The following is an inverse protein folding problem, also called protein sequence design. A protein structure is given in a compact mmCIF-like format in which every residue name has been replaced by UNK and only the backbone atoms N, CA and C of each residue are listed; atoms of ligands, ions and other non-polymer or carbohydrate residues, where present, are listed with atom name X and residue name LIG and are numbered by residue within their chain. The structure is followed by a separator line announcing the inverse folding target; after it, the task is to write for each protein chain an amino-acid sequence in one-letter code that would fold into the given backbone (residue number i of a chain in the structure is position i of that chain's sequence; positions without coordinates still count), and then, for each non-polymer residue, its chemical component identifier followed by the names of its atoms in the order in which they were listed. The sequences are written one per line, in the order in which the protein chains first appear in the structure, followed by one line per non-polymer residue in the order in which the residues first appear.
data_IF_992295682584
#
_entry.id   IF_992295682584
#
_cell.length_a   1.000
_cell.length_b   1.000
_cell.length_c   1.000
_cell.angle_alpha   90.00
_cell.angle_beta   90.00
_cell.angle_gamma   90.00
#
_symmetry.space_group_name_H-M   'P 1'
#
loop_
_entity.id
_entity.type
_entity.pdbx_description
1 polymer ?
#
# COMPACT_ATOMS: atom_id res chain seq x y z
N UNK A 1 -29.45 12.19 -48.62
CA UNK A 1 -29.91 12.86 -47.16
C UNK A 1 -28.70 12.03 -46.43
N UNK A 2 -27.98 12.90 -46.07
CA UNK A 2 -26.96 12.87 -45.42
C UNK A 2 -27.43 12.78 -43.55
N UNK A 3 -26.77 11.92 -43.26
CA UNK A 3 -26.66 11.67 -41.83
C UNK A 3 -26.09 13.10 -40.41
N UNK A 4 -26.44 14.45 -41.21
CA UNK A 4 -26.31 15.79 -40.33
C UNK A 4 -27.94 16.54 -40.25
N UNK A 5 -28.19 15.81 -40.89
CA UNK A 5 -30.16 16.19 -40.64
C UNK A 5 -31.04 15.93 -40.08
N UNK A 6 -30.69 14.73 -39.05
CA UNK A 6 -31.70 13.72 -38.58
C UNK A 6 -31.64 14.24 -37.00
N UNK A 7 -30.79 15.02 -37.12
CA UNK A 7 -30.98 15.48 -35.37
C UNK A 7 -30.56 16.52 -34.67
N UNK A 8 -31.98 17.58 -35.69
CA UNK A 8 -32.33 18.66 -35.03
C UNK A 8 -34.14 18.99 -35.13
N UNK A 9 -35.02 17.82 -35.30
CA UNK A 9 -36.16 17.87 -34.97
C UNK A 9 -37.51 17.13 -34.37
N UNK A 10 -36.94 17.39 -32.66
CA UNK A 10 -36.83 16.42 -31.79
C UNK A 10 -36.82 17.41 -30.73
N UNK A 11 -37.48 18.48 -30.81
CA UNK A 11 -37.69 19.97 -29.91
C UNK A 11 -39.23 19.86 -29.79
N UNK A 12 -39.79 20.22 -29.11
CA UNK A 12 -41.49 20.63 -29.46
C UNK A 12 -42.53 19.78 -28.93
N UNK A 13 -42.87 19.08 -28.01
CA UNK A 13 -44.18 18.93 -27.05
C UNK A 13 -44.24 18.56 -26.16
N UNK A 14 -44.30 19.10 -25.14
CA UNK A 14 -45.82 18.58 -24.16
C UNK A 14 -45.70 17.92 -23.12
N UNK A 15 -45.47 18.94 -21.60
CA UNK A 15 -46.00 17.83 -20.92
C UNK A 15 -45.39 17.84 -19.34
N UNK A 16 -45.37 19.09 -18.16
CA UNK A 16 -45.54 19.30 -17.00
C UNK A 16 -45.88 18.16 -16.57
N UNK A 17 -44.95 17.53 -15.46
CA UNK A 17 -44.84 16.62 -14.25
C UNK A 17 -44.23 16.94 -13.46
N UNK A 18 -44.20 17.52 -12.23
CA UNK A 18 -43.75 17.66 -10.99
C UNK A 18 -43.45 16.64 -10.35
N UNK A 19 -41.98 16.64 -10.54
CA UNK A 19 -41.28 15.37 -9.43
C UNK A 19 -39.81 16.25 -9.33
N UNK A 20 -39.50 16.36 -7.86
CA UNK A 20 -37.97 16.94 -7.59
C UNK A 20 -36.74 16.14 -7.58
N UNK A 21 -36.00 16.68 -9.06
CA UNK A 21 -34.72 15.89 -8.91
C UNK A 21 -34.07 16.37 -7.91
N UNK A 22 -33.97 16.32 -6.71
CA UNK A 22 -32.33 16.35 -6.00
C UNK A 22 -31.37 16.06 -6.92
N UNK A 23 -30.81 17.75 -7.08
CA UNK A 23 -29.68 17.73 -8.86
C UNK A 23 -27.90 17.02 -8.01
N UNK A 24 -27.76 16.25 -8.36
CA UNK A 24 -26.50 15.60 -8.28
C UNK A 24 -25.18 16.49 -9.35
N UNK A 25 -24.76 17.80 -8.43
CA UNK A 25 -24.01 18.47 -9.02
C UNK A 25 -22.55 17.78 -9.15
N UNK A 26 -22.90 17.03 -10.55
CA UNK A 26 -21.07 16.32 -10.53
C UNK A 26 -20.31 17.91 -10.54
N UNK A 27 -19.27 17.31 -9.25
CA UNK A 27 -18.42 18.28 -8.82
C UNK A 27 -17.45 18.95 -10.06
N UNK A 28 -16.98 19.68 -10.52
CA UNK A 28 -16.38 19.81 -11.30
C UNK A 28 -14.70 19.72 -11.29
N UNK A 29 -13.86 19.31 -12.24
CA UNK A 29 -12.67 18.77 -11.72
C UNK A 29 -11.81 19.54 -10.90
N UNK A 30 -11.61 20.06 -9.36
CA UNK A 30 -10.67 20.78 -9.23
C UNK A 30 -9.75 21.18 -9.66
N UNK A 31 -9.47 22.54 -10.37
CA UNK A 31 -8.36 22.82 -10.96
C UNK A 31 -7.05 22.84 -10.13
N UNK A 32 -6.14 21.78 -10.35
CA UNK A 32 -5.04 21.70 -10.05
C UNK A 32 -4.35 23.18 -9.84
N UNK A 33 -4.12 23.44 -8.58
CA UNK A 33 -3.65 24.56 -8.31
C UNK A 33 -2.15 24.45 -8.52
N UNK A 34 -1.12 25.19 -9.65
CA UNK A 34 0.28 24.69 -10.11
C UNK A 34 0.80 25.02 -8.63
N UNK A 35 0.60 24.14 -7.42
CA UNK A 35 1.16 24.08 -6.42
C UNK A 35 3.05 24.08 -6.69
N UNK A 36 3.74 25.64 -6.61
CA UNK A 36 5.25 25.47 -6.75
C UNK A 36 5.81 24.29 -5.45
N UNK A 37 6.54 23.40 -6.49
CA UNK A 37 7.29 22.78 -5.51
C UNK A 37 8.41 23.44 -4.73
N UNK A 38 8.58 23.44 -3.61
CA UNK A 38 9.75 23.89 -2.48
C UNK A 38 10.87 23.28 -3.74
N UNK A 39 11.53 23.77 -3.35
CA UNK A 39 13.57 23.50 -4.11
C UNK A 39 13.68 22.79 -3.10
N UNK A 40 14.25 21.17 -3.31
CA UNK A 40 14.73 20.55 -2.71
C UNK A 40 16.37 20.62 -2.43
N UNK A 41 16.83 20.88 -0.97
CA UNK A 41 18.40 20.80 -0.71
C UNK A 41 19.12 19.79 -1.81
N UNK A 42 20.30 20.13 -1.92
CA UNK A 42 21.26 19.41 -2.11
C UNK A 42 21.09 18.39 -1.33
N UNK A 43 21.23 17.09 -1.63
CA UNK A 43 20.68 15.54 -1.36
C UNK A 43 22.53 15.19 -0.20
N UNK A 44 23.39 15.66 -0.29
CA UNK A 44 24.60 15.84 0.51
C UNK A 44 24.23 16.43 1.92
N UNK A 45 23.80 17.62 1.65
CA UNK A 45 22.93 18.80 2.89
C UNK A 45 21.93 17.98 3.33
N UNK A 46 21.32 17.24 3.05
CA UNK A 46 19.61 17.10 3.34
C UNK A 46 19.67 16.57 4.75
N UNK A 47 20.67 16.22 5.57
CA UNK A 47 20.34 15.73 6.99
C UNK A 47 20.37 14.18 7.25
N UNK A 48 19.79 13.47 5.97
CA UNK A 48 19.15 12.63 5.46
C UNK A 48 20.39 11.31 5.90
N UNK A 49 20.49 10.16 6.86
CA UNK A 49 21.42 9.25 6.59
C UNK A 49 21.39 7.67 6.49
N UNK A 50 19.76 7.77 7.45
CA UNK A 50 19.41 6.63 6.75
C UNK A 50 17.71 6.33 6.87
N UNK A 51 17.52 5.83 5.54
CA UNK A 51 16.01 5.85 4.63
C UNK A 51 15.13 4.14 5.09
N UNK A 52 14.32 4.24 5.79
CA UNK A 52 13.96 3.00 6.23
C UNK A 52 12.41 3.17 5.88
N UNK A 53 12.01 1.97 4.37
CA UNK A 53 11.01 1.45 4.65
C UNK A 53 10.32 0.22 4.80
N UNK A 54 8.98 0.58 5.73
CA UNK A 54 8.51 -0.47 5.90
C UNK A 54 6.88 -0.94 5.02
N UNK A 55 6.79 -1.91 4.84
CA UNK A 55 5.74 -2.57 3.51
C UNK A 55 4.91 -3.43 4.71
N UNK A 56 3.92 -3.06 4.79
CA UNK A 56 2.50 -4.12 5.68
C UNK A 56 1.89 -4.23 4.01
N UNK A 57 0.97 -5.00 4.87
CA UNK A 57 -0.14 -5.63 4.22
C UNK A 57 -1.92 -5.14 3.70
N UNK A 58 -2.26 -4.62 2.46
CA UNK A 58 -4.02 -5.11 2.32
C UNK A 58 -4.50 -3.84 2.77
N UNK A 59 -4.32 -2.72 2.84
CA UNK A 59 -5.25 -1.73 3.53
C UNK A 59 -5.52 -0.42 2.68
N UNK A 60 -6.77 0.11 2.19
CA UNK A 60 -6.51 0.65 1.49
C UNK A 60 -6.70 1.98 2.25
N UNK A 61 -6.73 3.26 1.40
CA UNK A 61 -6.26 4.68 2.57
C UNK A 61 -7.81 5.30 3.38
N UNK A 62 -8.83 4.68 2.65
CA UNK A 62 -10.96 5.19 2.83
C UNK A 62 -10.87 4.04 4.41
N UNK A 63 -10.31 2.35 4.20
CA UNK A 63 -10.54 1.74 4.97
C UNK A 63 -9.79 2.05 6.29
N UNK A 64 -8.66 2.87 6.65
CA UNK A 64 -7.39 3.15 8.00
C UNK A 64 -7.56 4.49 8.13
N UNK A 65 -7.59 5.53 6.99
CA UNK A 65 -7.64 6.65 6.77
C UNK A 65 -9.01 7.42 6.71
N UNK A 66 -9.63 7.20 6.23
CA UNK A 66 -10.65 8.17 5.73
C UNK A 66 -11.34 8.72 6.78
N UNK A 67 -10.84 8.37 8.04
CA UNK A 67 -11.47 9.42 8.94
C UNK A 67 -10.97 10.68 9.01
N UNK A 68 -9.24 10.97 8.56
CA UNK A 68 -8.37 11.61 8.73
C UNK A 68 -8.70 13.14 8.65
N UNK A 69 -8.81 14.30 9.31
CA UNK A 69 -8.62 15.37 9.23
C UNK A 69 -7.70 15.95 7.91
N UNK A 70 -8.50 16.93 7.34
CA UNK A 70 -8.03 17.43 6.42
C UNK A 70 -7.38 16.86 4.86
N UNK A 71 -7.99 15.61 5.19
CA UNK A 71 -6.92 14.73 4.44
C UNK A 71 -8.33 14.60 2.95
N UNK A 72 -8.07 13.82 2.08
CA UNK A 72 -9.41 13.75 1.17
C UNK A 72 -10.08 11.89 1.33
N UNK A 73 -10.40 11.90 2.76
CA UNK A 73 -10.93 10.72 3.21
C UNK A 73 -12.28 10.39 3.41
N UNK A 74 -12.63 9.35 2.85
CA UNK A 74 -14.31 9.17 3.31
C UNK A 74 -14.42 7.84 3.43
N UNK A 75 -15.45 7.39 5.20
CA UNK A 75 -15.78 6.16 5.83
C UNK A 75 -16.92 6.19 5.83
N UNK A 76 -17.81 7.01 6.07
CA UNK A 76 -19.11 7.04 6.25
C UNK A 76 -20.28 7.36 5.18
N UNK A 77 -21.59 6.95 5.22
CA UNK A 77 -22.39 7.36 3.78
C UNK A 77 -22.02 7.37 2.48
N UNK A 78 -20.74 6.39 2.19
CA UNK A 78 -20.96 5.45 0.97
C UNK A 78 -21.85 4.53 0.89
N UNK A 79 -22.37 4.47 -0.41
CA UNK A 79 -23.24 3.07 -0.99
C UNK A 79 -22.84 2.46 -2.06
N UNK A 80 -23.01 0.96 -1.57
CA UNK A 80 -22.38 -0.03 -2.73
C UNK A 80 -23.85 -1.31 -3.23
N UNK A 81 -23.72 -1.34 -4.33
CA UNK A 81 -24.61 -2.40 -4.64
C UNK A 81 -24.04 -3.34 -5.10
N UNK A 82 -24.87 -4.27 -4.43
CA UNK A 82 -24.49 -5.87 -4.77
C UNK A 82 -25.00 -6.22 -6.01
N UNK A 83 -24.59 -7.44 -6.67
CA UNK A 83 -24.94 -8.29 -7.54
C UNK A 83 -26.24 -8.45 -8.26
N UNK A 84 -26.94 -8.36 -6.81
CA UNK A 84 -28.78 -8.37 -6.85
C UNK A 84 -29.33 -7.36 -6.64
N UNK A 85 -28.45 -5.99 -7.05
CA UNK A 85 -29.10 -4.57 -6.76
C UNK A 85 -29.05 -4.04 -5.47
N UNK A 86 -29.05 -4.91 -4.15
CA UNK A 86 -29.28 -4.00 -2.95
C UNK A 86 -28.28 -3.55 -2.92
N UNK A 87 -28.99 -2.28 -1.96
CA UNK A 87 -28.24 -1.13 -1.53
C UNK A 87 -27.20 -1.38 -0.33
N UNK A 88 -25.64 -1.94 0.46
CA UNK A 88 -25.29 -1.42 1.08
C UNK A 88 -24.37 -0.23 1.56
N UNK A 89 -24.53 0.40 2.90
CA UNK A 89 -23.69 1.17 2.97
C UNK A 89 -22.55 0.79 3.83
N UNK A 90 -21.31 1.86 3.93
CA UNK A 90 -19.83 1.40 4.67
C UNK A 90 -19.96 1.46 5.80
N UNK A 91 -19.57 0.54 6.50
CA UNK A 91 -19.96 0.53 8.25
C UNK A 91 -18.53 0.03 9.15
N UNK A 92 -18.40 0.37 10.22
CA UNK A 92 -17.57 0.41 11.28
C UNK A 92 -17.28 -1.04 11.40
N UNK A 93 -15.79 -1.28 11.71
CA UNK A 93 -15.59 -2.86 11.81
C UNK A 93 -15.07 -2.60 13.46
N UNK A 94 -15.27 -1.54 14.52
CA UNK A 94 -14.80 -1.24 15.49
C UNK A 94 -15.00 -2.46 16.50
N UNK A 95 -14.26 -2.93 17.19
CA UNK A 95 -14.74 -4.75 17.87
C UNK A 95 -14.47 -5.66 17.14
N UNK A 96 -14.59 -6.15 15.50
CA UNK A 96 -13.78 -7.09 14.94
C UNK A 96 -12.47 -6.63 14.17
N UNK A 97 -11.58 -7.46 15.07
CA UNK A 97 -10.14 -6.67 14.58
C UNK A 97 -9.50 -7.68 13.47
N UNK A 98 -10.05 -8.45 13.07
CA UNK A 98 -9.63 -9.55 11.66
C UNK A 98 -10.65 -9.21 10.77
N UNK A 99 -11.71 -9.10 11.14
CA UNK A 99 -12.72 -9.33 9.69
C UNK A 99 -13.04 -10.72 9.55
N UNK A 100 -12.87 -11.81 10.61
CA UNK A 100 -13.67 -13.04 10.91
C UNK A 100 -15.22 -12.69 11.29
N UNK A 101 -16.00 -13.65 10.39
CA UNK A 101 -15.90 -14.73 9.27
C UNK A 101 -16.00 -13.81 7.76
N UNK A 102 -15.55 -13.05 7.81
CA UNK A 102 -15.72 -12.44 6.06
C UNK A 102 -15.01 -12.91 5.87
N UNK A 103 -14.94 -12.58 4.30
CA UNK A 103 -14.31 -13.12 3.00
C UNK A 103 -13.36 -12.02 2.82
N UNK A 104 -11.72 -12.64 2.54
CA UNK A 104 -10.57 -11.48 2.21
C UNK A 104 -11.00 -11.05 0.65
N UNK A 105 -10.80 -10.04 0.44
CA UNK A 105 -11.71 -9.42 -0.51
C UNK A 105 -10.68 -9.37 -1.54
N UNK A 106 -11.38 -9.32 -2.61
CA UNK A 106 -10.74 -9.64 -4.27
C UNK A 106 -9.33 -8.45 -4.56
N UNK A 107 -8.72 -8.62 -4.74
CA UNK A 107 -7.54 -7.71 -5.07
C UNK A 107 -6.65 -8.29 -6.27
N UNK A 108 -7.13 -9.56 -6.64
CA UNK A 108 -6.40 -9.80 -8.08
C UNK A 108 -6.23 -8.83 -9.19
N UNK A 109 -5.93 -8.62 -10.12
CA UNK A 109 -5.82 -8.09 -11.59
C UNK A 109 -6.66 -7.53 -12.41
N UNK A 110 -7.72 -8.52 -11.86
CA UNK A 110 -9.29 -9.29 -12.65
C UNK A 110 -10.54 -7.97 -11.93
N UNK A 111 -10.54 -8.29 -10.56
CA UNK A 111 -11.02 -7.97 -9.73
C UNK A 111 -11.02 -7.01 -9.15
N UNK A 112 -9.80 -6.38 -8.97
CA UNK A 112 -9.57 -4.50 -8.91
C UNK A 112 -9.91 -3.64 -10.10
N UNK A 113 -10.19 -4.65 -11.38
CA UNK A 113 -10.91 -3.93 -12.32
C UNK A 113 -12.33 -3.56 -12.63
N UNK A 114 -13.21 -4.65 -11.80
CA UNK A 114 -14.39 -4.80 -11.45
C UNK A 114 -14.85 -3.51 -10.47
N UNK A 115 -13.93 -3.59 -9.06
CA UNK A 115 -14.13 -2.88 -7.92
C UNK A 115 -13.86 -1.33 -8.87
N UNK A 116 -12.84 -1.01 -9.77
CA UNK A 116 -12.54 0.12 -10.27
C UNK A 116 -13.88 0.84 -11.12
N UNK A 117 -14.35 -0.12 -11.94
CA UNK A 117 -15.51 0.15 -12.98
C UNK A 117 -15.31 1.43 -13.75
N UNK A 118 -14.10 1.31 -14.72
CA UNK A 118 -13.72 2.26 -15.45
C UNK A 118 -13.98 4.26 -14.53
N UNK A 119 -13.19 4.06 -13.25
CA UNK A 119 -13.20 4.99 -12.39
C UNK A 119 -14.31 5.55 -11.81
N UNK A 120 -15.41 5.05 -11.61
CA UNK A 120 -16.28 5.01 -10.57
C UNK A 120 -16.42 4.49 -9.50
N UNK A 121 -15.36 4.00 -9.05
CA UNK A 121 -15.06 2.98 -7.90
C UNK A 121 -16.78 2.68 -7.04
N UNK A 122 -17.47 2.16 -7.60
CA UNK A 122 -18.58 1.51 -7.27
C UNK A 122 -18.58 0.08 -7.52
N UNK A 123 -17.45 -0.79 -8.03
CA UNK A 123 -17.75 -2.43 -8.19
C UNK A 123 -17.61 -3.57 -7.09
N UNK A 124 -17.24 -2.62 -5.61
CA UNK A 124 -16.53 -3.40 -4.69
C UNK A 124 -17.57 -4.51 -4.20
N UNK A 125 -19.21 -4.28 -4.23
CA UNK A 125 -20.01 -5.43 -4.18
C UNK A 125 -20.36 -6.02 -5.54
N UNK A 126 -19.90 -5.81 -6.51
CA UNK A 126 -20.22 -6.73 -8.20
C UNK A 126 -19.32 -7.40 -7.96
N UNK A 127 -18.16 -7.08 -7.68
CA UNK A 127 -17.34 -8.90 -7.33
C UNK A 127 -17.93 -9.65 -6.45
N UNK A 128 -18.24 -11.02 -7.11
CA UNK A 128 -18.91 -12.17 -6.56
C UNK A 128 -17.82 -12.71 -5.85
N UNK A 129 -16.63 -12.24 -5.72
CA UNK A 129 -15.55 -13.32 -4.54
C UNK A 129 -15.55 -12.46 -3.29
N UNK A 130 -16.31 -11.20 -3.61
CA UNK A 130 -16.26 -10.38 -2.24
C UNK A 130 -17.75 -10.24 -1.65
N UNK A 131 -17.81 -9.45 -0.08
CA UNK A 131 -18.74 -9.37 0.91
C UNK A 131 -18.77 -8.16 1.52
N UNK A 132 -19.53 -8.01 2.51
CA UNK A 132 -19.69 -6.38 3.03
C UNK A 132 -18.82 -6.37 3.84
N UNK A 133 -17.43 -7.16 4.26
CA UNK A 133 -16.41 -7.28 5.23
C UNK A 133 -15.30 -5.95 3.90
N UNK A 134 -15.58 -5.86 2.72
CA UNK A 134 -14.60 -4.95 1.79
C UNK A 134 -15.09 -3.47 1.72
N UNK A 135 -15.98 -3.32 2.20
CA UNK A 135 -16.69 -1.92 2.77
C UNK A 135 -17.05 -1.99 3.92
N UNK A 136 -16.14 -2.45 4.37
CA UNK A 136 -15.84 -2.06 6.35
C UNK A 136 -14.80 -1.32 6.35
N UNK A 137 -14.47 -0.01 7.81
CA UNK A 137 -13.53 0.80 7.99
C UNK A 137 -13.15 0.20 9.51
N UNK A 138 -12.23 0.98 9.79
CA UNK A 138 -11.57 0.68 10.99
C UNK A 138 -11.43 2.44 11.60
N UNK A 139 -11.94 2.89 12.69
CA UNK A 139 -11.38 4.52 13.06
C UNK A 139 -10.17 4.18 13.72
N UNK A 140 -9.86 5.34 13.86
CA UNK A 140 -9.00 6.17 14.93
C UNK A 140 -8.48 5.40 16.11
N UNK A 141 -9.44 4.76 16.87
CA UNK A 141 -9.65 3.99 18.41
C UNK A 141 -9.25 2.93 17.64
N UNK A 142 -9.60 1.66 16.60
CA UNK A 142 -9.21 1.27 16.47
C UNK A 142 -7.46 0.36 15.79
N UNK A 143 -7.27 1.31 15.76
CA UNK A 143 -5.33 1.34 15.39
C UNK A 143 -4.68 2.64 15.90
N UNK A 144 -4.98 3.18 17.37
CA UNK A 144 -4.57 4.14 18.62
C UNK A 144 -2.82 4.35 18.20
N UNK A 145 -2.35 3.58 17.68
CA UNK A 145 -0.57 3.91 17.79
C UNK A 145 -0.22 4.51 15.84
N UNK A 146 -1.15 4.08 15.43
CA UNK A 146 -0.43 4.78 13.41
C UNK A 146 -1.57 5.75 13.28
N UNK A 147 -2.39 5.77 13.86
CA UNK A 147 -3.52 6.88 13.67
C UNK A 147 -3.21 8.02 14.17
N UNK A 148 -2.02 7.90 15.54
CA UNK A 148 -1.38 9.12 16.37
C UNK A 148 0.03 9.53 15.38
N UNK A 149 0.60 8.48 14.70
CA UNK A 149 1.48 8.27 14.22
C UNK A 149 1.18 9.32 12.54
N UNK A 150 0.18 8.97 11.89
CA UNK A 150 -0.10 9.66 11.13
C UNK A 150 -0.80 11.08 11.33
N UNK A 151 -1.12 11.52 12.41
CA UNK A 151 -1.68 12.58 12.91
C UNK A 151 -0.24 13.59 13.27
N UNK A 152 0.98 13.00 13.72
CA UNK A 152 2.01 14.27 13.91
C UNK A 152 2.85 13.63 13.49
N UNK A 153 2.98 12.94 12.10
CA UNK A 153 3.95 12.98 11.00
C UNK A 153 2.92 13.49 9.64
N UNK A 154 4.23 13.43 8.50
CA UNK A 154 3.36 13.35 7.18
C UNK A 154 2.75 12.51 7.00
N UNK A 155 1.26 12.57 6.42
CA UNK A 155 0.08 12.13 6.01
C UNK A 155 0.15 12.04 4.67
N UNK A 156 0.44 10.81 3.54
CA UNK A 156 0.82 10.95 2.02
C UNK A 156 -0.95 10.92 1.68
N UNK A 157 -1.92 11.59 1.58
CA UNK A 157 -3.48 10.91 1.10
C UNK A 157 -3.63 10.78 -0.27
N UNK A 158 -2.85 10.92 -1.47
CA UNK A 158 -2.20 10.48 -2.65
C UNK A 158 -1.47 9.70 -3.20
N UNK A 159 -1.00 8.87 -2.20
CA UNK A 159 -0.11 7.34 -2.62
C UNK A 159 -0.91 6.41 -2.98
N UNK A 160 -0.74 6.08 -4.20
CA UNK A 160 -1.08 4.79 -4.73
C UNK A 160 -0.49 4.02 -5.04
N UNK A 161 -1.21 2.15 -4.83
CA UNK A 161 -0.14 1.64 -4.92
C UNK A 161 0.33 1.43 -6.80
N UNK A 162 1.62 0.33 -7.18
CA UNK A 162 2.25 1.03 -8.30
C UNK A 162 1.26 0.51 -9.47
N UNK A 163 0.81 -0.68 -9.29
CA UNK A 163 -0.38 -1.56 -10.27
C UNK A 163 -1.65 -1.77 -9.35
N UNK A 164 -2.75 -1.53 -10.20
CA UNK A 164 -4.08 -2.34 -10.02
C UNK A 164 -4.22 -3.86 -10.19
N UNK A 165 -3.55 -4.03 -8.67
CA UNK A 165 -3.34 -5.83 -8.97
C UNK A 165 -2.51 -6.40 -7.52
N UNK A 166 -2.32 -7.36 -7.10
CA UNK A 166 -2.38 -8.22 -6.17
C UNK A 166 -0.84 -7.73 -5.19
N UNK A 167 -0.65 -8.60 -4.47
CA UNK A 167 0.57 -8.57 -3.44
C UNK A 167 1.80 -8.25 -4.52
N UNK A 168 2.33 -9.70 -5.36
CA UNK A 168 3.55 -9.57 -5.58
C UNK A 168 3.70 -8.96 -6.76
N UNK A 169 2.96 -8.44 -7.67
CA UNK A 169 3.54 -7.37 -8.65
C UNK A 169 3.50 -5.77 -7.72
N UNK A 170 2.90 -5.76 -6.82
CA UNK A 170 3.17 -4.31 -5.82
C UNK A 170 4.40 -4.50 -5.00
N UNK A 171 4.64 -5.56 -4.86
CA UNK A 171 5.74 -5.83 -4.15
C UNK A 171 7.52 -5.80 -4.86
N UNK A 172 6.81 -5.89 -6.24
CA UNK A 172 8.36 -5.99 -7.14
C UNK A 172 8.50 -4.65 -7.62
N UNK A 173 7.24 -3.41 -7.87
CA UNK A 173 7.67 -2.38 -7.71
C UNK A 173 8.53 -1.30 -6.59
N UNK A 174 8.57 -2.18 -5.43
CA UNK A 174 8.78 -1.64 -4.55
C UNK A 174 10.30 -1.98 -4.11
N UNK A 175 10.55 -2.85 -4.80
CA UNK A 175 12.42 -3.32 -5.22
C UNK A 175 12.84 -2.75 -6.56
N UNK A 176 12.08 -2.82 -7.95
CA UNK A 176 12.69 -3.53 -9.23
C UNK A 176 11.73 -1.81 -10.08
N UNK A 177 11.06 -0.92 -9.14
CA UNK A 177 10.37 -0.06 -10.11
C UNK A 177 9.21 -0.27 -11.15
N UNK A 178 9.01 -1.90 -11.36
CA UNK A 178 8.66 -2.59 -12.34
C UNK A 178 8.49 -3.85 -11.83
N UNK A 179 7.54 -4.71 -12.43
CA UNK A 179 7.01 -6.38 -12.34
C UNK A 179 7.09 -6.70 -13.52
N UNK A 180 7.59 -7.89 -13.41
CA UNK A 180 7.33 -9.15 -14.63
C UNK A 180 6.19 -10.36 -14.72
N UNK A 181 5.22 -9.72 -13.98
CA UNK A 181 3.93 -10.57 -13.63
C UNK A 181 2.74 -9.58 -13.10
N UNK A 182 1.23 -10.34 -13.11
CA UNK A 182 0.30 -9.49 -13.06
C UNK A 182 -0.80 -10.17 -12.13
N UNK A 183 -0.10 -11.94 -11.36
CA UNK A 183 -0.92 -12.04 -10.31
C UNK A 183 0.44 -12.83 -9.52
N UNK A 184 -0.08 -13.25 -8.53
CA UNK A 184 0.82 -13.94 -7.48
C UNK A 184 1.42 -15.22 -8.14
N UNK A 185 2.77 -15.08 -7.39
CA UNK A 185 3.76 -16.37 -8.24
C UNK A 185 4.78 -16.11 -7.89
N UNK A 186 5.49 -17.79 -7.55
CA UNK A 186 6.79 -17.54 -6.73
C UNK A 186 7.73 -18.27 -8.20
N UNK A 187 7.20 -17.74 -9.56
CA UNK A 187 8.73 -17.76 -10.48
C UNK A 187 9.37 -17.00 -10.32
N UNK A 188 10.64 -17.29 -10.48
CA UNK A 188 12.19 -16.77 -10.39
C UNK A 188 11.82 -15.54 -10.83
N UNK A 189 12.80 -14.55 -10.50
CA UNK A 189 12.41 -12.73 -11.18
C UNK A 189 14.43 -12.89 -11.63
N UNK A 190 14.52 -12.08 -12.03
CA UNK A 190 15.35 -11.90 -12.47
C UNK A 190 15.71 -10.16 -12.67
N UNK A 191 14.54 -9.21 -12.67
CA UNK A 191 14.42 -7.67 -12.60
C UNK A 191 15.76 -7.12 -11.85
N UNK A 192 16.78 -5.93 -12.17
CA UNK A 192 17.09 -5.05 -11.69
C UNK A 192 16.78 -4.39 -10.48
N UNK A 193 17.35 -4.77 -9.82
CA UNK A 193 16.74 -3.62 -8.32
C UNK A 193 17.84 -2.44 -7.54
N UNK A 194 16.74 -1.70 -6.56
CA UNK A 194 17.62 -0.54 -6.04
C UNK A 194 19.16 -1.04 -5.54
N UNK A 195 18.77 -2.66 -5.07
CA UNK A 195 19.78 -2.97 -4.49
C UNK A 195 21.32 -2.93 -4.97
N UNK A 196 21.22 -3.33 -6.65
CA UNK A 196 22.05 -3.48 -7.59
C UNK A 196 22.37 -1.41 -7.71
N UNK A 197 22.03 -1.06 -7.67
CA UNK A 197 22.36 0.42 -7.94
C UNK A 197 23.12 0.77 -6.51
N UNK A 198 22.48 0.70 -5.22
CA UNK A 198 22.87 1.07 -3.55
C UNK A 198 24.27 0.32 -3.92
N UNK A 199 24.91 -1.45 -4.11
CA UNK A 199 25.84 -2.06 -4.17
C UNK A 199 27.07 -1.32 -4.90
N UNK A 200 26.25 -0.84 -6.49
CA UNK A 200 27.22 -0.06 -7.72
C UNK A 200 28.01 1.10 -6.99
N UNK A 201 27.03 1.84 -5.90
CA UNK A 201 27.53 3.18 -5.47
C UNK A 201 27.93 2.97 -4.16
N UNK A 202 28.69 1.59 -3.55
CA UNK A 202 29.02 1.27 -2.14
C UNK A 202 28.39 1.95 -0.95
N UNK A 203 26.93 2.64 -1.16
CA UNK A 203 25.94 2.75 -0.21
C UNK A 203 25.41 1.57 0.40
N UNK A 204 25.29 1.91 1.87
CA UNK A 204 25.16 0.22 2.74
C UNK A 204 23.65 0.06 3.21
N UNK A 205 23.70 -1.22 3.10
CA UNK A 205 22.02 -1.46 2.60
C UNK A 205 21.68 -3.13 3.21
N UNK A 206 20.07 -2.88 3.86
CA UNK A 206 19.76 -4.34 3.98
C UNK A 206 18.77 -4.21 4.16
N UNK A 207 18.12 -5.67 3.77
CA UNK A 207 16.46 -5.90 3.88
C UNK A 207 16.45 -6.94 4.57
N UNK A 208 15.30 -6.53 5.99
CA UNK A 208 14.92 -7.55 6.85
C UNK A 208 13.52 -7.79 6.57
N UNK A 209 13.44 -8.80 7.35
CA UNK A 209 12.62 -9.60 6.93
C UNK A 209 12.09 -10.42 8.31
N UNK A 210 10.74 -11.05 8.55
CA UNK A 210 10.24 -11.29 10.11
C UNK A 210 10.14 -13.10 10.12
N UNK A 211 9.42 -13.61 8.81
CA UNK A 211 9.08 -14.94 8.51
C UNK A 211 9.54 -15.42 7.31
N UNK A 212 9.31 -14.55 6.04
CA UNK A 212 10.03 -15.05 4.90
C UNK A 212 9.97 -13.78 4.16
N UNK A 213 11.25 -13.86 3.62
CA UNK A 213 11.62 -12.67 3.03
C UNK A 213 11.62 -12.82 1.42
N UNK A 214 10.94 -11.51 1.24
CA UNK A 214 10.29 -11.64 -0.45
C UNK A 214 11.51 -11.76 -1.31
N UNK A 215 12.41 -11.03 -0.97
CA UNK A 215 13.44 -11.24 -1.52
C UNK A 215 13.84 -12.75 -2.41
N UNK A 216 13.52 -13.47 -1.57
CA UNK A 216 13.98 -15.17 -2.48
C UNK A 216 13.66 -14.92 -3.50
N UNK A 217 12.46 -14.36 -3.99
CA UNK A 217 12.09 -14.69 -5.60
C UNK A 217 13.36 -14.34 -6.65
N UNK A 218 14.34 -13.60 -6.20
CA UNK A 218 15.56 -13.29 -7.08
C UNK A 218 16.86 -14.54 -6.81
N UNK A 219 16.37 -15.77 -6.28
CA UNK A 219 17.14 -17.13 -5.93
C UNK A 219 17.76 -16.15 -4.49
N UNK A 220 19.61 -16.68 -4.58
CA UNK A 220 20.36 -16.24 -3.88
C UNK A 220 21.06 -15.27 -4.04
N UNK A 221 20.50 -14.25 -4.98
CA UNK A 221 21.34 -12.87 -5.09
C UNK A 221 21.51 -12.08 -3.85
N UNK A 222 20.31 -11.78 -3.48
CA UNK A 222 20.09 -11.05 -2.13
C UNK A 222 20.15 -11.62 -1.12
N UNK A 223 20.66 -12.80 -0.70
CA UNK A 223 20.96 -13.13 0.54
C UNK A 223 22.26 -12.54 1.56
N UNK A 224 23.35 -12.16 1.17
CA UNK A 224 24.27 -11.60 1.51
C UNK A 224 23.67 -9.75 2.52
N UNK A 225 22.65 -9.80 1.75
CA UNK A 225 21.77 -8.09 2.28
C UNK A 225 20.63 -8.18 3.08
N UNK A 226 20.23 -9.88 3.39
CA UNK A 226 19.07 -10.15 3.84
C UNK A 226 18.97 -10.65 5.51
N UNK A 227 18.56 -10.08 6.36
CA UNK A 227 18.21 -9.86 7.74
C UNK A 227 17.34 -10.18 8.57
N UNK A 228 17.34 -11.01 9.63
CA UNK A 228 16.34 -10.65 10.96
C UNK A 228 15.59 -9.80 11.36
N UNK A 229 14.21 -9.59 11.66
CA UNK A 229 13.85 -8.98 12.89
C UNK A 229 14.57 -8.28 13.59
N UNK A 230 15.26 -9.37 14.62
CA UNK A 230 16.11 -9.22 15.57
C UNK A 230 16.86 -8.48 15.59
N UNK A 231 17.35 -8.98 14.21
CA UNK A 231 18.99 -7.92 13.69
C UNK A 231 19.29 -6.50 13.34
N UNK A 232 17.48 -6.36 12.88
CA UNK A 232 16.83 -4.87 12.64
C UNK A 232 17.05 -4.06 14.21
N UNK A 233 16.14 -5.01 14.62
CA UNK A 233 16.23 -4.01 16.53
C UNK A 233 17.34 -4.23 16.87
N UNK A 234 18.63 -4.91 16.98
CA UNK A 234 19.45 -4.77 17.40
C UNK A 234 20.53 -3.51 16.78
N UNK A 235 20.33 -3.30 15.43
CA UNK A 235 21.05 -2.13 14.33
C UNK A 235 20.50 -1.00 14.57
N UNK A 236 19.35 -0.73 15.27
CA UNK A 236 18.49 0.13 15.26
C UNK A 236 19.13 0.75 17.22
N UNK A 237 19.05 -0.15 17.54
CA UNK A 237 19.35 0.41 19.10
C UNK A 237 21.17 0.75 19.15
N UNK A 238 21.45 0.01 18.08
CA UNK A 238 23.16 0.83 18.33
C UNK A 238 23.62 1.66 17.44
N UNK A 239 22.54 2.77 16.64
CA UNK A 239 22.99 3.35 15.62
C UNK A 239 23.67 2.96 14.23
N UNK A 240 23.72 0.65 13.79
CA UNK A 240 24.48 0.46 12.80
C UNK A 240 23.53 0.54 11.98
N UNK A 241 22.14 0.78 11.85
CA UNK A 241 21.33 0.58 10.11
C UNK A 241 22.26 1.09 9.40
N UNK A 242 22.14 0.43 8.53
CA UNK A 242 22.52 0.90 6.82
C UNK A 242 21.61 1.94 6.27
N UNK A 243 22.07 2.54 5.35
CA UNK A 243 21.40 4.34 4.74
C UNK A 243 20.80 3.54 4.35
N UNK A 244 20.04 2.39 3.68
CA UNK A 244 18.99 1.90 3.16
C UNK A 244 18.25 0.74 3.58
N UNK A 245 17.38 0.49 4.30
CA UNK A 245 16.60 -0.58 5.09
C UNK A 245 15.44 -0.82 5.06
N UNK A 246 15.02 -1.60 4.13
CA UNK A 246 13.71 -2.14 3.81
C UNK A 246 13.24 -3.20 4.86
N UNK A 247 12.01 -3.30 5.18
CA UNK A 247 11.69 -4.13 6.23
C UNK A 247 10.17 -4.53 5.97
N UNK A 248 9.91 -6.08 5.94
CA UNK A 248 8.77 -6.74 6.07
C UNK A 248 8.28 -7.17 7.75
N UNK A 249 6.93 -7.12 7.59
CA UNK A 249 6.27 -7.77 8.81
C UNK A 249 6.18 -9.53 8.66
N UNK A 250 5.59 -9.84 9.80
CA UNK A 250 5.21 -11.19 9.96
C UNK A 250 3.97 -11.68 8.93
N UNK A 251 4.30 -11.84 7.96
CA UNK A 251 3.35 -12.37 6.87
C UNK A 251 2.29 -13.58 7.60
N UNK A 252 0.77 -13.20 7.33
CA UNK A 252 -0.10 -14.62 7.95
C UNK A 252 0.11 -15.55 6.20
N UNK A 253 0.84 -16.20 6.39
CA UNK A 253 1.01 -17.18 6.19
C UNK A 253 0.11 -18.44 6.04
N UNK A 254 -0.85 -18.51 7.00
CA UNK A 254 -1.80 -19.82 6.73
C UNK A 254 -3.69 -19.42 6.61
N UNK A 255 -3.19 -17.72 6.44
CA UNK A 255 -4.63 -17.06 6.61
C UNK A 255 -5.61 -17.00 7.68
N UNK A 256 -4.59 -17.53 8.72
CA UNK A 256 -5.12 -18.12 10.10
C UNK A 256 -4.89 -16.94 11.34
N UNK A 257 -4.70 -15.25 10.42
CA UNK A 257 -4.53 -14.81 11.67
C UNK A 257 -3.68 -14.02 12.67
N UNK A 258 -2.54 -14.92 12.45
CA UNK A 258 -1.25 -15.27 13.37
C UNK A 258 0.41 -14.32 12.62
N UNK A 259 -0.21 -13.63 11.69
CA UNK A 259 0.64 -12.06 11.12
C UNK A 259 0.92 -10.88 11.73
N UNK A 260 1.41 -10.07 11.60
CA UNK A 260 0.95 -9.07 12.16
C UNK A 260 1.79 -7.87 10.92
N UNK A 261 1.04 -8.14 9.67
CA UNK A 261 1.06 -7.59 8.30
C UNK A 261 -0.07 -6.94 8.36
N UNK A 262 -0.90 -6.96 8.34
CA UNK A 262 -2.22 -6.13 8.35
C UNK A 262 -3.10 -6.92 7.31
N UNK A 263 -2.63 -7.80 6.54
CA UNK A 263 -3.60 -8.58 5.70
C UNK A 263 -4.85 -9.33 6.42
N UNK A 264 -6.08 -9.27 5.51
CA UNK A 264 -7.20 -9.86 6.13
C UNK A 264 -6.74 -11.60 6.07
N UNK A 265 -6.40 -12.08 7.39
CA UNK A 265 -7.77 -11.95 8.49
C UNK A 265 -6.75 -11.97 9.59
N UNK A 266 -5.56 -11.16 9.35
CA UNK A 266 -4.55 -10.65 10.91
C UNK A 266 -5.55 -10.10 11.74
N UNK A 267 -4.49 -10.07 12.73
CA UNK A 267 -5.46 -9.21 14.21
C UNK A 267 -4.87 -7.71 13.78
N UNK A 268 -5.09 -6.70 13.47
CA UNK A 268 -5.07 -5.39 13.33
C UNK A 268 -4.48 -4.52 14.19
N UNK A 269 -4.51 -5.29 15.70
CA UNK A 269 -3.60 -5.20 16.23
C UNK A 269 -2.40 -5.23 17.02
N UNK A 270 -2.05 -6.46 15.98
CA UNK A 270 -0.54 -6.85 15.98
C UNK A 270 0.20 -6.16 15.40
N UNK A 271 -0.29 -5.44 13.73
CA UNK A 271 0.16 -4.89 12.97
C UNK A 271 0.53 -3.80 13.58
N UNK A 272 -0.38 -2.82 14.30
CA UNK A 272 -0.54 -1.46 14.70
C UNK A 272 0.97 -1.42 16.19
N UNK A 273 0.88 -3.25 16.89
CA UNK A 273 2.35 -3.15 17.45
C UNK A 273 3.12 -3.32 17.02
N UNK A 274 3.20 -4.06 15.83
CA UNK A 274 4.37 -4.55 14.92
C UNK A 274 4.89 -2.91 14.38
N UNK A 275 4.56 -1.53 14.25
CA UNK A 275 4.74 -0.54 13.76
C UNK A 275 4.97 0.26 14.75
N UNK A 276 4.54 0.11 16.00
CA UNK A 276 5.08 0.83 17.24
C UNK A 276 6.03 0.37 17.31
N UNK A 277 6.68 -0.63 17.19
CA UNK A 277 8.11 -1.57 17.73
C UNK A 277 8.98 -1.21 16.95
N UNK A 278 8.86 -0.90 15.66
CA UNK A 278 9.65 -0.37 15.29
C UNK A 278 9.76 1.34 14.80
N UNK A 279 8.71 1.70 15.13
CA UNK A 279 8.91 3.43 15.70
C UNK A 279 9.89 3.57 16.62
N UNK A 280 9.11 2.55 17.97
CA UNK A 280 10.29 2.76 19.11
C UNK A 280 11.90 2.38 18.98
N UNK A 281 12.09 1.47 17.79
CA UNK A 281 13.44 1.05 17.65
C UNK A 281 13.89 2.01 17.55
N UNK A 282 13.56 2.71 16.38
CA UNK A 282 14.44 3.90 15.38
C UNK A 282 14.72 5.41 16.28
N UNK A 283 12.93 5.70 17.23
CA UNK A 283 13.22 7.17 17.37
C UNK A 283 14.06 7.04 18.94
N UNK A 284 13.95 6.04 19.57
CA UNK A 284 14.92 5.88 20.89
C UNK A 284 16.46 5.06 20.37
N UNK A 285 16.78 5.13 19.44
CA UNK A 285 17.87 4.94 18.74
C UNK A 285 18.90 6.03 17.94
N UNK A 286 20.04 6.28 18.14
CA UNK A 286 21.30 7.59 18.27
C UNK A 286 20.97 8.14 16.63
N UNK A 287 20.70 7.29 16.01
CA UNK A 287 20.64 7.93 14.68
C UNK A 287 18.97 8.70 14.11
N UNK A 288 18.54 9.06 15.02
CA UNK A 288 16.77 9.00 14.94
C UNK A 288 16.99 10.48 13.95
N UNK A 289 17.89 11.55 14.64
CA UNK A 289 17.86 13.17 14.04
C UNK A 289 18.25 13.01 12.41
N UNK A 290 18.67 11.78 11.96
CA UNK A 290 19.16 11.53 10.53
C UNK A 290 18.00 10.55 9.76
N UNK A 291 16.95 9.85 10.36
CA UNK A 291 16.36 8.41 9.77
C UNK A 291 15.15 9.22 8.75
N UNK A 292 14.86 8.93 8.27
CA UNK A 292 12.93 8.85 7.63
C UNK A 292 12.93 7.30 7.91
N UNK A 293 11.69 7.23 8.45
CA UNK A 293 10.68 6.32 8.32
C UNK A 293 9.83 6.15 7.20
N UNK A 294 9.65 5.04 6.45
CA UNK A 294 8.14 5.25 5.41
C UNK A 294 7.63 3.92 5.82
N UNK A 295 6.24 4.49 6.30
CA UNK A 295 5.49 3.30 6.67
C UNK A 295 4.49 3.16 5.50
N UNK A 296 4.68 2.15 4.41
CA UNK A 296 3.75 2.00 3.10
C UNK A 296 2.85 0.84 3.48
N UNK A 297 1.91 0.11 2.54
CA UNK A 297 1.08 -0.57 2.43
C UNK A 297 1.95 -0.95 0.86
N UNK A 298 1.84 -2.93 0.40
CA UNK A 298 1.91 -3.06 -0.94
C UNK A 298 0.81 -2.63 -1.90
N UNK A 299 -1.00 -2.95 -1.24
CA UNK A 299 -1.69 -2.54 -2.04
C UNK A 299 -2.41 -2.52 -1.02
N UNK A 300 -4.34 -2.61 -1.81
CA UNK A 300 -5.23 -2.02 -0.84
C UNK A 300 -6.59 -3.11 -0.52
N UNK A 301 -6.12 -4.32 -0.52
CA UNK A 301 -6.47 -5.44 -0.23
C UNK A 301 -8.13 -5.97 -0.85
N UNK A 302 -8.50 -5.21 -1.99
CA UNK A 302 -9.74 -5.13 -2.36
C UNK A 302 -10.79 -4.45 -1.37
N UNK A 303 -10.35 -3.45 -0.58
CA UNK A 303 -11.26 -2.76 0.36
C UNK A 303 -11.44 -1.13 -0.39
N UNK A 304 -12.96 -0.76 0.10
CA UNK A 304 -13.71 -0.09 -0.84
C UNK A 304 -12.33 1.40 -0.87
N UNK A 305 -11.93 2.33 -1.48
CA UNK A 305 -11.86 3.56 -2.13
C UNK A 305 -12.65 4.25 -2.92
N UNK A 306 -12.40 5.75 -2.44
CA UNK A 306 -13.27 6.35 -3.18
C UNK A 306 -12.60 7.72 -4.19
N UNK A 307 -11.30 7.71 -4.27
CA UNK A 307 -10.32 8.23 -5.43
C UNK A 307 -9.93 7.66 -6.54
N UNK A 308 -10.15 7.60 -7.15
CA UNK A 308 -10.39 6.56 -8.94
C UNK A 308 -8.51 7.03 -8.52
N UNK A 309 -7.75 5.91 -9.37
CA UNK A 309 -5.95 6.46 -8.90
C UNK A 309 -6.07 6.18 -10.61
N UNK A 310 -4.99 7.78 -10.81
CA UNK A 310 -4.71 8.41 -11.85
C UNK A 310 -3.89 7.15 -12.59
N UNK A 311 -3.21 7.65 -14.33
CA UNK A 311 -2.32 7.13 -14.54
C UNK A 311 -0.69 7.57 -14.97
N UNK A 312 0.21 6.94 -14.82
CA UNK A 312 1.82 7.17 -15.00
C UNK A 312 2.53 6.53 -15.62
N UNK A 313 3.42 6.70 -16.01
CA UNK A 313 4.63 6.47 -17.02
C UNK A 313 4.36 4.67 -17.00
N UNK A 314 4.21 4.39 -18.52
CA UNK A 314 4.28 2.47 -17.93
C UNK A 314 6.04 2.29 -17.31
N UNK A 315 6.42 1.05 -16.64
CA UNK A 315 7.64 1.00 -16.06
C UNK A 315 8.35 -0.07 -17.48
N UNK A 316 7.13 -1.05 -18.13
CA UNK A 316 7.53 -1.91 -19.18
C UNK A 316 5.98 -2.32 -19.97
N UNK A 317 6.20 -3.51 -20.47
CA UNK A 317 5.35 -4.05 -21.37
C UNK A 317 4.11 -5.28 -20.63
N UNK A 318 4.14 -5.25 -19.37
CA UNK A 318 3.57 -6.55 -19.13
C UNK A 318 2.32 -6.25 -18.44
N UNK A 319 2.25 -5.32 -17.89
CA UNK A 319 0.65 -5.03 -17.86
C UNK A 319 -0.03 -4.32 -19.31
N UNK A 320 -1.51 -4.95 -19.54
CA UNK A 320 -1.90 -5.12 -20.46
C UNK A 320 -3.09 -3.63 -20.81
N UNK A 321 -3.07 -3.02 -19.59
CA UNK A 321 -3.38 -1.70 -19.46
C UNK A 321 -3.33 -0.72 -19.95
N UNK A 322 -2.00 -0.47 -20.77
CA UNK A 322 -1.12 0.67 -20.82
C UNK A 322 -2.22 1.38 -22.06
N UNK A 323 -2.39 2.55 -22.10
CA UNK A 323 -3.14 3.53 -22.86
C UNK A 323 -1.94 4.92 -23.04
N UNK A 324 -1.61 5.56 -23.98
CA UNK A 324 -1.02 6.13 -24.21
C UNK A 324 0.31 6.32 -23.47
N UNK A 325 0.89 5.44 -23.41
CA UNK A 325 2.28 5.07 -22.76
C UNK A 325 2.39 5.39 -21.47
N UNK A 326 0.89 5.19 -20.87
CA UNK A 326 0.41 5.09 -19.15
C UNK A 326 -0.21 4.20 -18.86
N UNK A 327 0.41 3.20 -17.55
CA UNK A 327 -1.09 2.44 -16.55
C UNK A 327 -1.41 2.95 -15.50
N UNK A 328 -2.48 2.16 -15.31
CA UNK A 328 -3.27 2.49 -14.08
C UNK A 328 -2.55 2.34 -13.01
N UNK A 329 -2.19 3.49 -12.30
CA UNK A 329 -2.17 2.89 -10.38
C UNK A 329 -2.55 2.21 -9.94
N UNK A 330 -2.36 1.21 -8.85
CA UNK A 330 -3.23 0.70 -7.83
C UNK A 330 -4.16 1.76 -7.00
N UNK A 331 -5.19 1.38 -6.37
CA UNK A 331 -5.91 2.13 -5.48
C UNK A 331 -4.82 3.03 -4.17
N UNK A 332 -5.23 4.06 -3.63
CA UNK A 332 -4.86 4.55 -2.69
C UNK A 332 -4.60 4.10 -1.22
N UNK A 333 -3.36 4.24 -0.89
CA UNK A 333 -2.32 3.57 0.78
C UNK A 333 -2.76 4.17 1.78
N UNK A 334 -2.86 4.03 2.92
CA UNK A 334 -2.65 4.64 4.12
C UNK A 334 -1.11 4.68 4.45
N UNK A 335 -1.01 5.82 3.85
CA UNK A 335 0.69 5.89 3.54
C UNK A 335 1.34 7.15 4.94
N UNK A 336 2.58 7.20 5.78
CA UNK A 336 2.80 8.24 6.25
C UNK A 336 4.47 8.46 6.46
N UNK A 337 5.15 9.38 6.63
CA UNK A 337 6.25 9.88 6.42
C UNK A 337 6.78 9.99 7.60
N UNK A 338 7.39 9.48 8.95
CA UNK A 338 7.91 10.02 10.22
C UNK A 338 9.27 10.44 10.37
N UNK A 339 9.46 11.67 10.18
CA UNK A 339 11.04 11.97 10.35
C UNK A 339 11.23 13.10 11.30
N UNK A 340 12.33 13.70 11.89
CA UNK A 340 12.62 14.91 12.20
C UNK A 340 12.11 16.02 11.23
N UNK A 341 12.08 15.32 10.10
CA UNK A 341 11.87 16.72 8.78
C UNK A 341 10.74 16.32 8.34
N UNK A 342 9.88 15.43 9.17
CA UNK A 342 8.07 15.22 8.30
C UNK A 342 7.19 15.82 9.96
N UNK A 343 8.00 15.63 11.10
CA UNK A 343 7.09 16.47 12.05
C UNK A 343 5.90 17.49 12.30
N UNK A 344 4.71 17.10 12.57
CA UNK A 344 3.83 18.18 13.00
C UNK A 344 3.05 17.99 14.04
N UNK A 345 1.71 18.90 13.83
CA UNK A 345 0.97 19.10 15.05
C UNK A 345 -0.80 18.19 15.02
N UNK A 346 -0.57 17.22 15.96
CA UNK A 346 -1.82 16.57 15.96
C UNK A 346 -3.06 17.04 15.45
N UNK A 347 -3.47 18.31 16.43
CA UNK A 347 -4.01 19.08 15.86
C UNK A 347 -4.20 20.12 14.68
N UNK A 348 -3.38 19.90 13.52
CA UNK A 348 -3.11 19.68 12.46
C UNK A 348 -2.49 19.43 11.70
N UNK A 349 -2.85 17.78 11.39
CA UNK A 349 -2.32 17.42 10.47
C UNK A 349 -1.17 18.02 9.27
N UNK A 350 -0.07 16.98 9.19
CA UNK A 350 0.46 17.73 7.96
C UNK A 350 -0.25 16.27 6.66
N UNK A 351 -1.22 17.12 5.64
CA UNK A 351 -1.20 16.35 4.73
C UNK A 351 -0.35 17.03 3.57
N UNK A 352 0.18 15.38 2.85
CA UNK A 352 0.66 15.89 1.44
C UNK A 352 -0.24 14.96 0.47
N UNK A 353 -0.89 16.47 -0.77
CA UNK A 353 -1.69 15.58 -1.84
C UNK A 353 -0.73 15.61 -3.08
N UNK A 354 0.37 15.42 -2.90
CA UNK A 354 0.79 14.98 -4.21
C UNK A 354 0.80 13.43 -4.87
N UNK A 355 1.02 13.40 -5.95
CA UNK A 355 1.04 12.29 -6.35
C UNK A 355 2.09 11.10 -6.42
N UNK A 356 2.13 10.06 -5.37
CA UNK A 356 3.08 9.43 -5.52
C UNK A 356 2.80 7.81 -5.34
N UNK A 357 3.67 6.80 -6.24
CA UNK A 357 3.76 5.12 -5.27
C UNK A 357 4.92 4.82 -4.86
N UNK A 358 5.32 3.63 -5.13
CA UNK A 358 5.92 2.81 -4.60
C UNK A 358 7.47 3.29 -4.99
N UNK A 359 7.27 3.87 -6.44
CA UNK A 359 8.75 4.05 -6.53
C UNK A 359 8.92 5.52 -6.21
N UNK A 360 8.45 6.35 -5.77
CA UNK A 360 8.23 7.23 -4.83
C UNK A 360 9.49 7.17 -3.89
N UNK A 361 9.21 5.78 -3.36
CA UNK A 361 10.20 5.80 -1.88
C UNK A 361 11.97 6.00 -2.73
N UNK A 362 11.82 4.54 -4.32
CA UNK A 362 13.10 4.58 -4.47
C UNK A 362 13.39 6.12 -5.09
N UNK A 363 12.54 6.59 -5.39
CA UNK A 363 13.09 8.22 -6.11
C UNK A 363 13.74 9.29 -5.25
N UNK A 364 13.37 9.10 -3.86
CA UNK A 364 13.71 9.23 -2.32
C UNK A 364 15.53 9.02 -2.14
N UNK A 365 15.51 7.42 -2.37
CA UNK A 365 16.97 6.63 -2.02
C UNK A 365 17.95 7.48 -3.40
N UNK A 366 17.45 7.29 -4.40
CA UNK A 366 18.05 7.49 -5.84
C UNK A 366 18.59 9.22 -5.67
N UNK A 367 17.79 9.94 -5.56
CA UNK A 367 17.97 11.48 -4.77
C UNK A 367 18.68 11.77 -3.85
N UNK A 368 18.73 10.85 -2.75
CA UNK A 368 19.56 10.99 -1.80
C UNK A 368 21.37 10.96 -2.18
N UNK A 369 21.54 9.36 -2.48
CA UNK A 369 22.56 8.61 -3.16
C UNK A 369 22.98 8.88 -5.03
N UNK A 370 22.40 9.89 -5.22
CA UNK A 370 23.02 10.45 -7.11
C UNK A 370 23.13 8.78 -7.56
N UNK A 371 21.41 8.05 -7.45
CA UNK A 371 21.52 7.05 -8.64
C UNK A 371 20.74 7.12 -9.02
N UNK A 372 21.01 6.61 -10.45
CA UNK A 372 20.07 6.31 -11.79
C UNK A 372 18.91 5.42 -11.54
N UNK A 373 17.91 6.71 -12.41
CA UNK A 373 16.48 5.41 -12.13
C UNK A 373 17.13 4.14 -12.98
N UNK A 374 15.94 3.04 -11.99
CA UNK A 374 15.39 2.06 -12.73
C UNK A 374 14.93 1.41 -13.91
N UNK A 375 13.95 2.46 -13.91
CA UNK A 375 12.84 1.96 -15.28
C UNK A 375 12.39 3.67 -15.79
N UNK A 376 11.38 3.89 -16.57
CA UNK A 376 10.65 4.86 -16.95
C UNK A 376 9.71 5.67 -15.89
N UNK A 377 9.05 4.67 -14.92
CA UNK A 377 8.38 4.89 -14.08
C UNK A 377 8.86 5.97 -13.21
N UNK A 378 9.76 5.33 -12.72
CA UNK A 378 10.64 6.36 -11.59
C UNK A 378 11.43 7.65 -11.79
N UNK A 379 12.04 7.31 -13.53
CA UNK A 379 12.24 8.64 -14.28
C UNK A 379 11.31 9.33 -14.24
N UNK A 380 9.90 9.41 -14.55
CA UNK A 380 9.32 10.06 -15.41
C UNK A 380 8.78 11.58 -13.80
N UNK A 381 8.73 12.01 -14.30
CA UNK A 381 7.78 13.38 -13.56
C UNK A 381 6.00 13.32 -13.25
N UNK A 382 5.45 11.74 -13.74
CA UNK A 382 3.87 12.01 -13.23
C UNK A 382 3.98 11.61 -11.59
N UNK A 383 5.17 10.64 -11.14
CA UNK A 383 4.80 10.21 -9.74
C UNK A 383 6.62 11.41 -9.44
N UNK A 384 5.82 11.56 -7.66
CA UNK A 384 6.66 12.48 -6.94
C UNK A 384 7.83 12.11 -6.80
N UNK A 385 8.86 12.78 -6.34
CA UNK A 385 9.70 12.45 -4.86
C UNK A 385 9.67 11.98 -3.93
N UNK A 386 9.31 11.24 -2.87
CA UNK A 386 9.09 11.44 -1.54
C UNK A 386 9.85 12.30 -0.91
N UNK A 387 10.81 12.78 -1.16
CA UNK A 387 11.63 13.61 -0.44
C UNK A 387 10.81 14.82 -0.61
N UNK A 388 9.86 15.54 -1.43
CA UNK A 388 8.58 16.40 -1.21
C UNK A 388 7.70 16.00 0.27
N UNK A 389 7.70 14.77 0.55
CA UNK A 389 7.55 14.93 2.07
C UNK A 389 7.78 15.48 3.25
N UNK A 390 9.13 15.74 2.85
CA UNK A 390 9.66 16.28 4.17
C UNK A 390 10.03 17.75 4.05
N UNK A 391 10.00 18.33 5.09
CA UNK A 391 10.51 19.80 5.38
C UNK A 391 12.04 19.95 6.06
N UNK A 392 12.62 20.16 5.35
CA UNK A 392 14.20 20.53 5.82
C UNK A 392 14.38 22.15 5.99
N UNK A 393 13.63 22.55 6.47
CA UNK A 393 14.09 23.85 6.96
C UNK A 393 13.58 23.71 8.31
N UNK A 394 12.97 23.30 9.08
CA UNK A 394 12.82 23.20 10.66
C UNK A 394 13.00 21.61 10.68
N UNK A 395 13.69 21.12 11.58
CA UNK A 395 13.61 19.71 11.43
C UNK A 395 13.67 19.77 13.24
N UNK A 396 11.99 18.86 13.96
CA UNK A 396 11.93 18.66 14.51
C UNK A 396 12.62 17.08 15.35
N UNK A 397 13.50 17.37 16.61
CA UNK A 397 14.07 16.04 16.79
C UNK A 397 13.24 15.44 18.14
N UNK A 398 12.66 15.87 18.43
CA UNK A 398 11.69 15.93 19.72
C UNK A 398 10.74 14.61 19.16
N UNK A 399 10.57 13.67 19.86
CA UNK A 399 9.67 12.58 19.66
C UNK A 399 8.78 13.05 20.35
N UNK A 400 7.17 12.49 19.78
CA UNK A 400 5.87 13.05 20.54
C UNK A 400 5.45 11.76 21.45
N UNK A 401 4.93 11.93 22.32
CA UNK A 401 4.58 11.10 23.07
C UNK A 401 3.11 10.19 22.48
N UNK A 402 3.69 9.13 22.05
CA UNK A 402 2.13 8.40 21.00
C UNK A 402 2.06 7.32 21.67
N UNK A 403 0.12 6.90 21.45
CA UNK A 403 -0.56 6.23 22.21
C UNK A 403 0.33 4.68 22.34
N UNK A 404 0.02 3.80 23.50
CA UNK A 404 0.56 2.13 23.21
C UNK A 404 -0.20 1.69 22.31
N UNK A 405 -0.07 0.75 21.53
CA UNK A 405 -0.76 0.21 21.04
C UNK A 405 -2.17 -0.99 21.75
N UNK A 406 -3.16 -1.38 20.95
CA UNK A 406 -4.07 -2.05 21.98
C UNK A 406 -3.12 -3.67 21.66
N UNK A 407 -3.27 -4.48 22.33
CA UNK A 407 -2.26 -5.53 22.81
C UNK A 407 -3.41 -6.45 23.09
N UNK A 408 -3.65 -7.65 21.89
CA UNK A 408 -4.69 -8.98 22.73
C UNK A 408 -4.43 -9.63 23.35
N UNK A 409 -5.21 -9.89 24.30
CA UNK A 409 -4.47 -11.60 25.38
C UNK A 409 -4.02 -12.56 24.77
N UNK A 410 -5.07 -12.69 23.53
CA UNK A 410 -4.91 -13.97 22.83
C UNK A 410 -5.58 -13.49 20.99
N UNK A 411 -4.53 -14.29 20.56
CA UNK A 411 -4.74 -14.17 18.79
C UNK A 411 -5.64 -15.04 18.53
N UNK A 412 -6.40 -15.04 18.35
CA UNK A 412 -7.79 -15.98 17.79
C UNK A 412 -7.64 -16.19 16.38
N UNK A 413 -7.16 -17.43 15.67
CA UNK A 413 -6.79 -17.85 14.52
C UNK A 413 -8.39 -18.21 14.12
N UNK A 414 -8.51 -17.19 12.66
CA UNK A 414 -10.07 -17.06 11.95
C UNK A 414 -10.63 -19.10 11.95
N UNK A 415 -10.90 -19.36 12.56
CA UNK A 415 -11.43 -21.09 12.42
C UNK A 415 -11.90 -21.67 11.51
N UNK A 416 -12.77 -20.93 9.98
CA UNK A 416 -13.55 -21.08 8.99
C UNK A 416 -12.51 -21.53 7.81
N UNK A 417 -10.99 -20.73 8.11
CA UNK A 417 -10.09 -20.95 7.06
C UNK A 417 -9.11 -22.20 7.46
N UNK A 418 -9.44 -22.46 9.05
CA UNK A 418 -8.40 -23.94 9.24
C UNK A 418 -9.41 -24.74 8.66
N UNK A 419 -10.69 -25.12 7.98
CA UNK A 419 -11.18 -26.06 7.17
C UNK A 419 -10.62 -26.36 6.20
N UNK A 420 -9.96 -25.29 5.41
CA UNK A 420 -9.45 -25.22 4.16
C UNK A 420 -8.08 -26.39 4.28
N UNK A 421 -7.67 -26.56 4.85
CA UNK A 421 -6.19 -27.01 5.73
C UNK A 421 -6.72 -28.62 5.68
N UNK A 422 -7.74 -29.38 5.43
CA UNK A 422 -8.21 -30.91 5.12
C UNK A 422 -8.83 -30.88 3.77
N UNK A 423 -8.70 -30.12 3.06
CA UNK A 423 -9.25 -30.24 2.40
C UNK A 423 -8.38 -30.17 1.08
N UNK A 424 -7.54 -31.55 0.81
CA UNK A 424 -6.36 -31.38 -0.66
C UNK A 424 -7.46 -31.90 -1.89
N UNK A 425 -7.49 -30.39 -2.80
CA UNK A 425 -7.83 -30.32 -4.19
C UNK A 425 -6.93 -29.61 -4.46
N UNK A 426 -5.83 -30.43 -5.07
CA UNK A 426 -4.86 -30.35 -6.06
C UNK A 426 -5.07 -29.30 -6.91
N UNK A 427 -4.72 -28.16 -6.71
CA UNK A 427 -4.76 -27.37 -7.97
C UNK A 427 -4.35 -27.31 -9.50
N UNK A 428 -5.16 -27.32 -10.66
CA UNK A 428 -5.38 -27.59 -11.63
C UNK A 428 -4.06 -26.14 -12.08
N UNK A 429 -3.29 -26.48 -12.48
CA UNK A 429 -2.24 -25.32 -13.61
C UNK A 429 -2.74 -24.57 -14.56
N UNK A 430 -3.35 -23.27 -15.08
CA UNK A 430 -3.63 -22.67 -16.14
C UNK A 430 -4.99 -21.74 -16.10
N UNK A 431 -4.69 -21.39 -15.47
CA UNK A 431 -6.15 -20.34 -15.88
C UNK A 431 -6.18 -19.02 -15.21
N UNK A 432 -5.65 -18.21 -16.12
CA UNK A 432 -5.32 -16.71 -16.10
C UNK A 432 -6.91 -15.95 -15.38
N UNK A 433 -6.72 -15.37 -14.57
CA UNK A 433 -8.31 -14.69 -14.48
C UNK A 433 -9.03 -15.15 -12.71
N UNK A 434 -9.11 -16.17 -12.44
CA UNK A 434 -9.50 -16.42 -11.11
C UNK A 434 -8.87 -16.09 -10.45
N UNK A 435 -10.43 -15.20 -9.19
CA UNK A 435 -9.50 -15.16 -7.19
C UNK A 435 -8.57 -16.09 -7.03
N UNK A 436 -7.83 -15.92 -6.22
CA UNK A 436 -7.05 -17.16 -5.54
C UNK A 436 -7.73 -17.39 -4.28
N UNK A 437 -8.15 -18.47 -3.92
CA UNK A 437 -8.46 -19.30 -3.05
C UNK A 437 -7.71 -18.93 -1.92
N UNK A 438 -7.91 -18.24 -0.33
CA UNK A 438 -7.43 -18.56 0.74
C UNK A 438 -6.15 -19.64 1.22
N UNK A 439 -6.59 -20.76 0.46
CA UNK A 439 -5.40 -21.69 0.80
C UNK A 439 -4.59 -21.80 -0.61
N UNK A 440 -5.12 -21.65 -1.81
CA UNK A 440 -3.93 -20.77 -2.94
C UNK A 440 -2.68 -19.73 -2.07
N UNK A 441 -3.12 -18.64 -1.37
CA UNK A 441 -2.33 -17.92 -1.19
C UNK A 441 -1.75 -18.56 0.01
N UNK A 442 -1.83 -18.89 0.93
CA UNK A 442 -1.34 -20.11 1.71
C UNK A 442 -0.46 -20.95 1.37
N UNK A 443 -0.88 -21.67 0.55
CA UNK A 443 0.20 -22.55 -0.67
C UNK A 443 1.27 -21.54 -1.31
N UNK A 444 1.41 -20.42 -1.75
CA UNK A 444 2.18 -19.25 -2.43
C UNK A 444 3.16 -19.19 -1.27
N UNK A 445 2.86 -18.65 -0.07
CA UNK A 445 3.32 -18.30 0.72
C UNK A 445 4.85 -19.26 1.33
N UNK A 446 3.91 -20.44 1.48
CA UNK A 446 4.43 -21.32 2.02
C UNK A 446 5.73 -22.25 1.15
N UNK A 447 5.34 -21.98 -0.37
CA UNK A 447 5.93 -22.60 -1.19
C UNK A 447 7.22 -21.11 -1.41
N UNK A 448 7.01 -20.35 -1.04
CA UNK A 448 8.27 -19.06 -1.06
C UNK A 448 9.00 -19.54 -0.02
N UNK A 449 8.21 -19.59 1.24
CA UNK A 449 9.24 -19.95 2.51
C UNK A 449 10.21 -21.12 2.56
N UNK A 450 9.57 -22.34 1.42
CA UNK A 450 10.69 -23.58 1.19
C UNK A 450 11.70 -22.90 0.26
N UNK A 451 11.31 -22.41 -0.74
CA UNK A 451 12.31 -21.63 -1.86
C UNK A 451 13.76 -21.05 -1.03
N UNK A 452 13.14 -20.32 0.14
CA UNK A 452 13.81 -19.39 0.70
C UNK A 452 14.94 -20.19 1.80
N UNK A 453 14.30 -21.37 2.27
CA UNK A 453 14.73 -22.17 3.07
C UNK A 453 15.87 -22.91 1.99
N UNK A 454 15.56 -23.01 1.09
CA UNK A 454 16.42 -24.22 -0.34
C UNK A 454 17.98 -23.30 -0.49
N UNK A 455 17.40 -21.77 -0.73
CA UNK A 455 18.51 -20.70 -1.19
C UNK A 455 19.78 -20.83 0.41
N UNK A 456 19.29 -21.01 1.33
CA UNK A 456 19.82 -20.77 2.61
C UNK A 456 19.43 -19.30 3.48
N UNK A 457 18.16 -19.07 3.32
CA UNK A 457 17.89 -17.47 3.88
C UNK A 457 17.26 -18.04 5.66
N UNK A 458 17.93 -17.05 6.49
CA UNK A 458 17.89 -17.75 7.94
C UNK A 458 16.39 -17.33 8.30
N UNK A 459 15.55 -18.45 7.72
CA UNK A 459 13.61 -18.79 7.61
C UNK A 459 13.58 -19.40 8.71
N UNK A 460 12.89 -19.56 10.05
CA UNK A 460 12.68 -19.76 11.34
C UNK A 460 11.77 -20.72 11.01
#
# INVERSE_FOLDING_TARGET
MNRREFNQAALLAGGAALFGAAGFQLGAPSKAMSQTLPTLPDPEASGIEHIVAVTMENRSFDHFFGWMPNADGQQAGLTYLDTKGAAHATHSLSGDNTGCPGKDPDHSYTGSRVCYDGGKMDGFLLDTANDRYCIGYYGEKDIPFYAALAQNYTTCNRYFASILGPTFPNRMFIHAAQTDRLTDSILPTTLPTIWDRLAAKNVSHAYYFNNVPYLALWGTKYLGITRTWGQFQRDAAKGTLPSVSFLDPRYTILDDGTGNDDHPHADIREGDKFLYNVFQALSKGPAWSSTVLVVNFDEWGGFFEHVPPPRAEAANSVDTDIVNGKTLLGMRLPVVVASPYSAGNPNSPIINSLVFDHTSVLKLVEWRWGLQPLTPRDASSDIYNLAYALDFSSPQTAVPNLPKPHTPFLVVPCFENLTGLFSSRAAQPGQVGAPSSSAQKTALWGDLRTMAQKNGFPVG
#
